data_IF_155796827118
#
_entry.id   IF_155796827118
#
_cell.length_a   1.000
_cell.length_b   1.000
_cell.length_c   1.000
_cell.angle_alpha   90.00
_cell.angle_beta   90.00
_cell.angle_gamma   90.00
#
_symmetry.space_group_name_H-M   'P 1'
#
loop_
_entity.id
_entity.type
_entity.pdbx_description
1 polymer ?
#
# COMPACT_ATOMS: atom_id res chain seq x y z
N UNK A 1 6.06 17.89 11.02
CA UNK A 1 7.13 19.36 10.62
C UNK A 1 6.78 20.68 10.81
N UNK A 2 8.21 20.94 11.04
CA UNK A 2 8.42 22.24 11.73
C UNK A 2 8.28 23.58 10.94
N UNK A 3 8.60 23.54 9.61
CA UNK A 3 8.77 24.63 8.97
C UNK A 3 7.90 25.70 8.49
N UNK A 4 7.63 27.06 8.61
CA UNK A 4 6.42 27.64 8.12
C UNK A 4 6.42 27.68 6.34
N UNK A 5 5.26 28.64 6.45
CA UNK A 5 4.73 28.20 4.57
C UNK A 5 5.73 28.89 3.70
N UNK A 6 6.22 30.12 4.30
CA UNK A 6 7.40 31.14 4.11
C UNK A 6 8.85 30.48 3.14
N UNK A 7 9.24 29.36 4.09
CA UNK A 7 10.64 28.42 4.09
C UNK A 7 10.23 26.94 3.17
N UNK A 8 9.03 26.77 3.22
CA UNK A 8 8.76 25.76 1.92
C UNK A 8 8.17 26.08 0.92
N UNK A 9 7.85 27.41 0.84
CA UNK A 9 7.46 27.92 -0.71
C UNK A 9 8.69 28.44 -1.06
N UNK A 10 9.76 29.11 -0.28
CA UNK A 10 11.48 29.38 -1.28
C UNK A 10 11.88 28.52 -1.24
N UNK A 11 12.11 27.06 -0.72
CA UNK A 11 12.57 25.85 -1.14
C UNK A 11 12.83 24.70 -2.23
N UNK A 12 11.18 25.19 -2.83
CA UNK A 12 10.66 24.91 -3.63
C UNK A 12 10.54 25.80 -4.68
N UNK A 13 11.27 26.88 -4.71
CA UNK A 13 11.08 28.16 -5.61
C UNK A 13 9.95 28.44 -6.05
N UNK A 14 8.61 28.40 -5.45
CA UNK A 14 7.11 29.05 -5.63
C UNK A 14 7.10 29.94 -4.77
N UNK A 15 5.60 30.80 -5.03
CA UNK A 15 5.32 32.21 -3.90
C UNK A 15 4.68 31.56 -3.30
N UNK A 16 4.07 31.76 -2.08
CA UNK A 16 3.52 31.32 -1.27
C UNK A 16 2.07 30.78 -1.52
N UNK A 17 1.43 31.95 -2.37
CA UNK A 17 0.13 32.06 -3.06
C UNK A 17 -0.24 30.31 -3.73
N UNK A 18 0.70 30.13 -4.55
CA UNK A 18 1.47 29.20 -5.30
C UNK A 18 0.78 27.42 -4.30
N UNK A 19 1.86 27.98 -3.97
CA UNK A 19 1.54 26.75 -2.67
C UNK A 19 0.52 26.29 -1.69
N UNK A 20 -0.24 27.22 -1.96
CA UNK A 20 -1.61 27.19 -1.00
C UNK A 20 -2.63 26.66 -2.02
N UNK A 21 -2.78 27.81 -3.51
CA UNK A 21 -3.20 26.78 -3.93
C UNK A 21 -2.88 25.36 -4.69
N UNK A 22 -1.73 24.94 -4.72
CA UNK A 22 -1.74 23.21 -4.94
C UNK A 22 -2.09 22.71 -3.60
N UNK A 23 -2.30 23.29 -2.41
CA UNK A 23 -2.44 22.33 -1.00
C UNK A 23 -4.74 22.42 -1.50
N UNK A 24 -4.46 23.45 -1.89
CA UNK A 24 -6.34 23.17 -2.51
C UNK A 24 -6.73 22.23 -3.29
N UNK A 25 -5.88 22.40 -4.59
CA UNK A 25 -6.05 21.81 -6.02
C UNK A 25 -6.04 20.09 -5.63
N UNK A 26 -5.02 19.60 -4.11
CA UNK A 26 -5.31 18.10 -4.23
C UNK A 26 -5.97 17.86 -3.31
N UNK A 27 -7.21 18.74 -2.75
CA UNK A 27 -8.20 18.66 -1.88
C UNK A 27 -8.05 19.05 -0.23
N UNK A 28 -7.32 19.59 -0.25
CA UNK A 28 -7.13 20.08 1.23
C UNK A 28 -7.34 21.60 1.17
N UNK A 29 -8.37 22.20 2.69
CA UNK A 29 -8.39 23.61 2.91
C UNK A 29 -7.33 25.32 2.99
N UNK A 30 -6.21 24.73 2.81
CA UNK A 30 -5.29 25.46 2.72
C UNK A 30 -3.46 24.63 3.17
N UNK A 31 -2.43 25.37 3.45
CA UNK A 31 -1.19 25.09 4.28
C UNK A 31 -1.63 24.61 5.50
N UNK A 32 -2.14 25.24 6.58
CA UNK A 32 -2.55 24.26 7.84
C UNK A 32 -3.11 22.83 7.93
N UNK A 33 -4.30 22.79 7.30
CA UNK A 33 -4.58 21.58 6.79
C UNK A 33 -3.62 20.56 6.00
N UNK A 34 -3.14 20.73 5.03
CA UNK A 34 -2.26 20.11 4.49
C UNK A 34 -1.31 19.49 5.54
N UNK A 35 -0.55 20.55 6.66
CA UNK A 35 0.53 20.15 7.13
C UNK A 35 0.00 19.30 8.51
N UNK A 36 -1.14 19.38 8.83
CA UNK A 36 -1.50 19.27 9.58
C UNK A 36 -2.21 17.08 9.58
N UNK A 37 -2.43 17.23 8.33
CA UNK A 37 -2.79 15.81 7.53
C UNK A 37 -1.49 15.19 7.23
N UNK A 38 -0.70 15.64 7.08
CA UNK A 38 0.83 15.19 6.58
C UNK A 38 1.76 14.76 7.68
N UNK A 39 1.58 15.64 8.93
CA UNK A 39 2.23 15.36 9.95
C UNK A 39 1.64 14.43 10.89
N UNK A 40 0.17 14.27 10.64
CA UNK A 40 -0.13 12.84 11.13
C UNK A 40 0.04 11.59 10.56
N UNK A 41 0.34 11.66 8.89
CA UNK A 41 0.62 10.41 8.36
C UNK A 41 1.83 10.15 8.41
N UNK A 42 2.55 11.32 9.04
CA UNK A 42 4.69 10.84 8.82
C UNK A 42 4.80 10.14 10.24
N UNK A 43 3.81 10.26 11.48
CA UNK A 43 3.53 10.07 12.68
C UNK A 43 3.53 8.39 12.63
N UNK A 44 1.98 8.60 11.73
CA UNK A 44 1.24 6.81 11.70
C UNK A 44 2.66 6.25 11.11
N UNK A 45 3.65 6.23 9.89
CA UNK A 45 4.74 5.95 9.06
C UNK A 45 5.88 5.72 10.30
N UNK A 46 5.88 6.43 11.22
CA UNK A 46 6.59 6.33 12.54
C UNK A 46 6.41 4.98 13.58
N UNK A 47 4.99 4.79 13.41
CA UNK A 47 4.57 3.56 14.06
C UNK A 47 4.20 2.34 13.89
N UNK A 48 3.86 2.66 12.00
CA UNK A 48 3.94 0.99 11.02
C UNK A 48 5.69 1.11 10.38
N UNK A 49 6.11 -0.10 10.77
CA UNK A 49 7.70 -0.15 10.35
C UNK A 49 7.19 -0.51 8.85
N UNK A 50 6.60 0.03 8.23
CA UNK A 50 6.27 -0.18 6.85
C UNK A 50 6.18 1.28 5.79
N UNK A 51 7.25 1.02 5.43
CA UNK A 51 7.59 1.93 4.29
C UNK A 51 6.88 1.65 2.88
N UNK A 52 6.02 1.98 2.78
CA UNK A 52 5.45 1.51 1.74
C UNK A 52 6.42 2.00 0.16
N UNK A 53 7.88 3.08 0.44
CA UNK A 53 8.86 3.09 -0.47
C UNK A 53 10.08 2.24 -0.45
N UNK A 54 9.80 1.25 0.41
CA UNK A 54 11.43 0.76 1.05
C UNK A 54 10.88 -0.88 0.69
N UNK A 55 10.16 -1.60 -0.15
CA UNK A 55 10.10 -2.99 -0.11
C UNK A 55 10.33 -3.50 -1.24
N UNK A 56 11.03 -2.66 -2.11
CA UNK A 56 11.12 -3.24 -3.45
C UNK A 56 13.24 -4.13 -2.96
N UNK A 57 13.31 -5.44 -3.76
CA UNK A 57 14.27 -6.17 -3.25
C UNK A 57 15.46 -5.76 -4.32
N UNK A 58 16.41 -4.98 -4.43
CA UNK A 58 17.13 -4.17 -4.99
C UNK A 58 18.35 -5.82 -5.16
N UNK A 59 19.21 -5.43 -6.66
CA UNK A 59 20.34 -6.61 -6.69
C UNK A 59 21.57 -5.73 -5.92
N UNK A 60 21.26 -4.83 -5.00
CA UNK A 60 22.83 -4.25 -3.69
C UNK A 60 22.22 -4.85 -2.82
N UNK A 61 20.76 -5.56 -2.42
CA UNK A 61 20.31 -6.23 -1.50
C UNK A 61 21.41 -7.29 -0.72
N UNK A 62 21.78 -7.14 0.31
CA UNK A 62 22.68 -8.50 1.24
C UNK A 62 21.20 -9.40 1.36
N UNK A 63 21.63 -10.33 1.55
CA UNK A 63 20.45 -11.86 1.96
C UNK A 63 19.88 -11.27 3.08
N UNK A 64 20.56 -10.91 4.09
CA UNK A 64 19.45 -10.53 5.41
C UNK A 64 18.44 -9.50 4.52
N UNK A 65 19.34 -8.61 4.19
CA UNK A 65 18.05 -7.33 3.78
C UNK A 65 17.09 -7.70 3.26
N UNK A 66 17.30 -8.78 2.08
CA UNK A 66 16.27 -9.36 1.05
C UNK A 66 15.08 -10.19 1.83
N UNK A 67 15.45 -10.98 2.97
CA UNK A 67 14.49 -11.65 4.09
C UNK A 67 14.03 -10.93 4.70
N UNK A 68 14.41 -10.03 5.43
CA UNK A 68 13.98 -8.74 6.21
C UNK A 68 12.23 -8.26 5.22
N UNK A 69 12.47 -7.76 3.82
CA UNK A 69 11.90 -6.84 3.14
C UNK A 69 11.01 -8.02 2.55
N UNK A 70 11.49 -9.31 2.14
CA UNK A 70 10.44 -10.54 2.46
C UNK A 70 9.36 -10.62 3.35
N UNK A 71 9.93 -11.05 4.68
CA UNK A 71 9.25 -11.11 5.50
C UNK A 71 8.00 -10.09 5.74
N UNK A 72 8.54 -8.47 5.26
CA UNK A 72 7.83 -7.46 5.57
C UNK A 72 6.42 -7.56 4.46
N UNK A 73 6.66 -7.85 3.42
CA UNK A 73 5.94 -7.52 2.20
C UNK A 73 4.81 -9.28 2.53
N UNK A 74 5.20 -10.21 3.17
CA UNK A 74 4.20 -11.05 3.30
C UNK A 74 3.58 -10.61 4.51
N UNK A 75 3.66 -10.31 5.95
CA UNK A 75 3.06 -9.72 6.78
C UNK A 75 2.47 -8.65 6.33
N UNK A 76 2.47 -8.07 5.71
CA UNK A 76 1.22 -6.69 4.98
C UNK A 76 0.07 -7.49 4.02
N UNK A 77 0.47 -8.97 3.17
CA UNK A 77 -0.61 -9.05 2.80
C UNK A 77 -1.12 -9.83 3.42
N UNK A 78 -0.51 -10.89 4.74
CA UNK A 78 -1.51 -11.11 5.54
C UNK A 78 -2.32 -10.40 6.12
N UNK A 79 -1.65 -8.79 7.06
CA UNK A 79 -2.70 -7.71 7.43
C UNK A 79 -3.67 -7.50 6.95
N UNK A 80 -3.44 -7.13 5.42
CA UNK A 80 -4.54 -6.86 4.35
C UNK A 80 -5.94 -7.73 4.46
N UNK A 81 -4.72 -9.12 3.82
CA UNK A 81 -6.07 -10.27 3.88
C UNK A 81 -6.82 -9.80 4.79
N UNK A 82 -6.77 -10.14 6.05
CA UNK A 82 -7.42 -10.14 7.43
C UNK A 82 -8.30 -8.91 7.42
N UNK A 83 -7.64 -7.76 7.28
CA UNK A 83 -8.94 -6.30 7.26
C UNK A 83 -9.88 -6.62 6.18
N UNK A 84 -9.41 -7.24 4.85
CA UNK A 84 -10.58 -7.36 3.95
C UNK A 84 -11.80 -8.53 4.42
N UNK A 85 -11.27 -9.48 5.02
CA UNK A 85 -12.79 -9.67 5.53
C UNK A 85 -13.71 -10.05 6.57
N UNK A 86 -14.84 -10.11 5.59
CA UNK A 86 -16.05 -9.26 6.34
C UNK A 86 -15.75 -10.81 7.03
N UNK A 87 -15.95 -10.83 8.64
CA UNK A 87 -16.02 -11.99 9.63
C UNK A 87 -17.82 -12.91 9.68
N UNK A 88 -18.37 -11.85 9.14
CA UNK A 88 -19.91 -12.61 9.57
C UNK A 88 -19.94 -13.31 8.19
N UNK A 89 -19.87 -12.70 7.04
CA UNK A 89 -20.17 -13.72 5.83
C UNK A 89 -19.13 -15.14 5.89
N UNK A 90 -17.74 -14.91 6.56
CA UNK A 90 -16.96 -16.16 6.65
C UNK A 90 -17.43 -17.09 7.45
N UNK A 91 -17.89 -16.53 8.59
CA UNK A 91 -19.19 -17.48 9.58
C UNK A 91 -20.13 -18.48 9.14
N UNK A 92 -21.18 -17.40 8.03
CA UNK A 92 -22.06 -18.15 7.36
C UNK A 92 -21.63 -19.28 6.22
N UNK A 93 -20.41 -18.43 5.04
CA UNK A 93 -19.62 -19.68 4.49
C UNK A 93 -18.92 -20.82 5.15
N UNK A 94 -18.42 -20.63 6.45
CA UNK A 94 -18.38 -22.33 7.28
C UNK A 94 -19.35 -22.83 7.60
N UNK A 95 -20.27 -22.37 8.12
CA UNK A 95 -21.30 -22.97 7.97
C UNK A 95 -22.27 -23.46 7.11
N UNK A 96 -22.13 -23.24 6.07
CA UNK A 96 -22.53 -23.67 4.41
C UNK A 96 -21.85 -24.83 4.14
N UNK A 97 -20.44 -24.76 4.12
CA UNK A 97 -19.43 -25.73 3.78
C UNK A 97 -19.66 -26.98 4.94
N UNK A 98 -19.61 -27.04 6.13
CA UNK A 98 -20.04 -27.99 7.15
C UNK A 98 -21.31 -28.49 6.82
N UNK A 99 -22.41 -27.98 6.32
CA UNK A 99 -23.51 -28.77 5.86
C UNK A 99 -23.92 -29.41 4.66
N UNK A 100 -22.65 -29.26 3.66
CA UNK A 100 -23.00 -29.67 2.32
C UNK A 100 -22.47 -30.62 2.36
N UNK A 101 -23.07 -31.72 1.59
CA UNK A 101 -23.15 -33.36 1.34
C UNK A 101 -22.15 -33.47 0.66
N UNK A 102 -22.00 -32.38 -0.81
CA UNK A 102 -20.57 -32.67 -1.82
C UNK A 102 -19.75 -31.10 -2.02
N UNK A 103 -18.80 -30.94 -2.02
CA UNK A 103 -18.25 -30.06 -2.49
C UNK A 103 -17.61 -29.80 -3.54
N UNK A 104 -17.78 -28.96 -4.57
CA UNK A 104 -17.14 -28.71 -6.10
C UNK A 104 -15.94 -28.06 -6.23
N UNK A 105 -14.91 -27.93 -6.42
CA UNK A 105 -13.90 -27.15 -6.66
C UNK A 105 -13.64 -27.13 -8.13
N UNK A 106 -13.85 -25.43 -8.73
CA UNK A 106 -13.20 -25.19 -10.42
C UNK A 106 -12.16 -24.74 -10.47
N UNK A 107 -11.28 -25.27 -10.76
CA UNK A 107 -10.05 -24.15 -11.53
C UNK A 107 -9.85 -24.03 -12.59
N UNK A 108 -9.95 -22.58 -12.71
CA UNK A 108 -9.59 -22.56 -14.39
C UNK A 108 -7.94 -22.25 -14.62
N UNK A 109 -7.44 -22.28 -15.74
CA UNK A 109 -5.61 -22.79 -16.05
C UNK A 109 -5.71 -21.39 -17.16
N UNK A 110 -5.70 -19.75 -17.24
CA UNK A 110 -5.48 -19.50 -18.67
C UNK A 110 -4.35 -19.22 -18.74
N UNK A 111 -2.84 -19.40 -18.25
CA UNK A 111 -2.09 -18.17 -18.49
C UNK A 111 -1.01 -18.88 -18.33
N UNK A 112 -0.25 -20.55 -18.37
CA UNK A 112 0.46 -21.50 -18.66
C UNK A 112 1.05 -21.15 -20.31
N UNK A 113 0.00 -21.63 -21.17
CA UNK A 113 0.09 -21.30 -22.51
C UNK A 113 0.76 -20.66 -23.74
N UNK A 114 0.52 -19.24 -23.08
CA UNK A 114 0.89 -18.02 -23.97
C UNK A 114 2.31 -17.64 -23.71
N UNK A 115 3.29 -18.21 -22.75
CA UNK A 115 4.66 -17.85 -23.37
C UNK A 115 6.04 -18.66 -24.19
N UNK A 116 4.75 -20.06 -24.31
CA UNK A 116 5.94 -20.55 -25.35
C UNK A 116 6.02 -20.06 -26.46
N UNK A 117 4.55 -19.42 -26.97
CA UNK A 117 4.28 -19.03 -28.27
C UNK A 117 5.81 -18.33 -28.77
N UNK A 118 5.61 -16.69 -28.08
CA UNK A 118 6.75 -15.78 -28.24
C UNK A 118 7.82 -16.00 -28.32
N UNK A 119 8.45 -17.02 -28.11
CA UNK A 119 10.31 -17.31 -27.76
C UNK A 119 10.23 -18.28 -28.94
N UNK A 120 9.16 -18.52 -30.07
CA UNK A 120 9.81 -20.14 -31.18
C UNK A 120 9.54 -18.55 -32.44
N UNK A 121 9.98 -17.89 -32.45
CA UNK A 121 9.81 -16.64 -33.97
C UNK A 121 11.01 -15.72 -33.64
#
# INVERSE_FOLDING_TARGET
>A
MGYPLSEIAESLGVGEATFVRFCRSVGFKGFSDFKLELSIELATKDNDSHPLLENDIEPTDSSRHTAQKLQTAIMNVVDETINLLDFDQLEETVNAIRRANRIFYLVWVHRVLRQKKQKIN
#
